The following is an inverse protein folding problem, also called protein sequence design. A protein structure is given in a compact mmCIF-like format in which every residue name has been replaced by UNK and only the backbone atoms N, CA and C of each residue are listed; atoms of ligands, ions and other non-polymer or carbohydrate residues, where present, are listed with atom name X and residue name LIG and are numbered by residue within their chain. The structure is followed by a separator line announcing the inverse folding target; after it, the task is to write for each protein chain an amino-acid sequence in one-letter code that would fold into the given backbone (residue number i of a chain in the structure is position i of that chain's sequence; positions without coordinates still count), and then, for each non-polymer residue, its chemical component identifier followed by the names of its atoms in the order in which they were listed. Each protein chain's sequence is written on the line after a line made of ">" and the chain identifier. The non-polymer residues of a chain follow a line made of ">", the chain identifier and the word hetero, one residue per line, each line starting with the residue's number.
data_IF_051324856055
#
_entry.id   IF_051324856055
#
_cell.length_a   1.000
_cell.length_b   1.000
_cell.length_c   1.000
_cell.angle_alpha   90.00
_cell.angle_beta   90.00
_cell.angle_gamma   90.00
#
_symmetry.space_group_name_H-M   'P 1'
#
loop_
_entity.id
_entity.type
_entity.pdbx_description
1 polymer ?
#
# COMPACT_ATOMS: atom_id res chain seq x y z
N UNK A 1 -24.92 47.13 2.65
CA UNK A 1 -23.70 46.10 2.07
C UNK A 1 -24.16 45.19 2.48
N UNK A 2 -23.61 44.66 3.73
CA UNK A 2 -23.38 43.39 4.32
C UNK A 2 -25.22 42.87 4.56
N UNK A 3 -26.25 43.54 4.35
CA UNK A 3 -27.56 43.04 4.19
C UNK A 3 -28.01 42.80 2.58
N UNK A 4 -27.34 42.97 1.79
CA UNK A 4 -28.29 42.88 0.30
C UNK A 4 -27.70 40.95 -0.08
N UNK A 5 -26.32 40.38 0.58
CA UNK A 5 -25.83 39.42 0.21
C UNK A 5 -26.80 38.44 0.19
N UNK A 6 -27.64 38.19 1.79
CA UNK A 6 -28.41 37.47 2.28
C UNK A 6 -29.61 37.53 1.25
N UNK A 7 -30.37 38.85 1.32
CA UNK A 7 -31.43 38.95 0.76
C UNK A 7 -31.47 38.14 -0.77
N UNK A 8 -30.65 38.31 -1.51
CA UNK A 8 -30.50 37.80 -2.56
C UNK A 8 -30.49 36.33 -3.10
N UNK A 9 -30.15 35.79 -2.19
CA UNK A 9 -29.42 34.29 -2.74
C UNK A 9 -30.65 33.46 -2.00
N UNK A 10 -31.43 33.07 -3.40
CA UNK A 10 -32.58 32.15 -3.15
C UNK A 10 -32.23 31.14 -2.23
N UNK A 11 -32.92 30.33 -1.66
CA UNK A 11 -32.54 29.16 -1.07
C UNK A 11 -32.92 28.10 -1.87
N UNK A 12 -33.77 27.99 -2.79
CA UNK A 12 -33.39 26.85 -3.40
C UNK A 12 -32.27 26.79 -4.41
N UNK A 13 -31.75 27.78 -4.95
CA UNK A 13 -30.56 28.28 -5.58
C UNK A 13 -29.04 27.83 -4.69
N UNK A 14 -29.42 28.35 -3.24
CA UNK A 14 -27.99 28.00 -2.51
C UNK A 14 -28.42 25.85 -2.20
N UNK A 15 -29.59 25.85 -2.08
CA UNK A 15 -29.41 23.89 -1.96
C UNK A 15 -29.25 23.69 -3.29
N UNK A 16 -29.38 24.07 -4.21
CA UNK A 16 -29.11 23.29 -5.58
C UNK A 16 -27.25 23.47 -5.53
N UNK A 17 -26.87 24.82 -5.44
CA UNK A 17 -25.41 24.60 -5.36
C UNK A 17 -24.98 23.73 -4.22
N UNK A 18 -25.50 23.70 -2.92
CA UNK A 18 -25.02 22.12 -1.77
C UNK A 18 -25.11 21.26 -2.40
N UNK A 19 -26.03 20.71 -3.50
CA UNK A 19 -26.31 19.53 -3.79
C UNK A 19 -24.65 19.28 -4.93
N UNK A 20 -25.09 20.06 -5.92
CA UNK A 20 -23.54 19.90 -6.83
C UNK A 20 -22.54 19.82 -5.80
N UNK A 21 -22.18 20.66 -4.94
CA UNK A 21 -20.82 20.26 -4.09
C UNK A 21 -20.58 18.80 -3.41
N UNK A 22 -22.17 18.83 -3.05
CA UNK A 22 -21.84 17.44 -2.12
C UNK A 22 -21.58 16.03 -3.21
N UNK A 23 -22.28 16.07 -4.61
CA UNK A 23 -22.17 15.08 -5.81
C UNK A 23 -20.70 15.12 -6.22
N UNK A 24 -20.33 16.35 -6.21
CA UNK A 24 -18.58 16.38 -6.73
C UNK A 24 -17.49 15.96 -5.91
N UNK A 25 -18.29 16.01 -4.40
CA UNK A 25 -17.03 15.23 -2.94
C UNK A 25 -17.19 13.86 -3.42
N UNK A 26 -18.35 13.31 -3.59
CA UNK A 26 -18.57 11.82 -4.13
C UNK A 26 -18.09 11.23 -5.46
N UNK A 27 -18.12 12.36 -6.40
CA UNK A 27 -17.57 12.47 -7.51
C UNK A 27 -15.95 12.20 -7.91
N UNK A 28 -14.88 13.16 -6.88
CA UNK A 28 -13.80 13.42 -6.87
C UNK A 28 -13.17 12.18 -6.20
N UNK A 29 -13.80 12.16 -5.00
CA UNK A 29 -13.48 11.16 -3.86
C UNK A 29 -13.48 9.72 -4.20
N UNK A 30 -14.21 9.25 -5.28
CA UNK A 30 -14.77 7.74 -5.47
C UNK A 30 -14.29 7.54 -6.75
N UNK A 31 -13.82 8.41 -7.66
CA UNK A 31 -13.67 7.91 -9.17
C UNK A 31 -12.29 7.31 -8.90
N UNK A 32 -12.01 6.13 -9.66
CA UNK A 32 -12.56 5.58 -10.56
C UNK A 32 -13.93 5.17 -10.76
N UNK A 33 -14.18 4.73 -9.41
CA UNK A 33 -14.97 4.30 -9.00
C UNK A 33 -15.37 2.51 -9.16
N UNK A 34 -13.93 1.85 -9.47
CA UNK A 34 -13.84 0.79 -9.46
C UNK A 34 -13.05 0.28 -8.08
N UNK A 35 -14.38 -0.37 -7.44
CA UNK A 35 -14.24 -1.65 -6.61
C UNK A 35 -13.74 -2.87 -6.55
N UNK A 36 -13.76 -3.14 -7.92
CA UNK A 36 -13.65 -4.81 -8.18
C UNK A 36 -12.30 -4.47 -9.30
N UNK A 37 -11.25 -4.74 -8.83
CA UNK A 37 -10.41 -5.10 -9.69
C UNK A 37 -9.68 -6.15 -10.02
N UNK A 38 -9.70 -6.56 -11.15
CA UNK A 38 -9.25 -8.03 -11.76
C UNK A 38 -7.50 -8.21 -11.23
N UNK A 39 -7.53 -9.48 -10.94
CA UNK A 39 -5.68 -9.52 -10.69
C UNK A 39 -4.86 -9.52 -12.07
N UNK A 40 -4.40 -8.37 -12.17
CA UNK A 40 -3.61 -8.46 -13.44
C UNK A 40 -2.12 -9.18 -13.16
N UNK A 41 -2.29 -10.72 -13.51
CA UNK A 41 -1.90 -12.07 -13.45
C UNK A 41 -1.38 -12.59 -14.87
N UNK A 42 -0.47 -13.05 -15.41
CA UNK A 42 -1.00 -13.45 -17.04
C UNK A 42 0.58 -14.63 -16.81
N UNK A 43 0.11 -15.62 -17.18
CA UNK A 43 0.93 -16.82 -17.45
C UNK A 43 1.60 -16.61 -19.16
N UNK A 44 2.95 -16.56 -19.03
CA UNK A 44 3.81 -16.65 -20.31
C UNK A 44 3.17 -17.17 -21.05
N UNK A 45 3.14 -17.01 -22.34
CA UNK A 45 2.76 -18.02 -23.74
C UNK A 45 3.77 -18.98 -24.54
N UNK A 46 5.06 -17.94 -24.43
CA UNK A 46 5.98 -18.56 -24.97
C UNK A 46 6.79 -19.19 -24.16
N UNK A 47 7.27 -19.38 -22.50
CA UNK A 47 7.97 -19.95 -21.54
C UNK A 47 7.31 -20.29 -20.26
N UNK A 48 8.00 -21.09 -19.70
CA UNK A 48 7.71 -20.90 -18.20
C UNK A 48 7.85 -19.85 -17.70
N UNK A 49 6.69 -19.05 -16.67
CA UNK A 49 6.56 -17.93 -16.18
C UNK A 49 5.26 -17.25 -15.86
N UNK A 50 5.77 -16.11 -15.31
CA UNK A 50 4.22 -15.60 -14.77
C UNK A 50 4.55 -14.30 -14.80
N UNK A 51 3.89 -13.39 -15.29
CA UNK A 51 4.24 -11.80 -15.55
C UNK A 51 3.25 -10.94 -14.55
N UNK A 52 3.12 -10.19 -14.23
CA UNK A 52 2.88 -9.20 -13.34
C UNK A 52 2.72 -8.14 -13.55
N UNK A 53 1.06 -7.12 -13.57
CA UNK A 53 1.40 -5.73 -14.27
C UNK A 53 0.28 -5.56 -12.82
N UNK A 54 0.74 -4.08 -13.10
CA UNK A 54 -1.03 -3.04 -11.67
C UNK A 54 -0.59 -3.99 -11.07
N UNK A 55 -1.41 -3.97 -10.01
CA UNK A 55 -1.82 -4.24 -8.86
C UNK A 55 -2.06 -5.87 -8.86
N UNK A 56 -1.43 -6.83 -9.63
CA UNK A 56 -0.89 -8.09 -9.95
C UNK A 56 -0.17 -8.93 -8.57
N UNK A 57 -0.97 -9.68 -7.86
CA UNK A 57 -0.70 -10.60 -6.88
C UNK A 57 -1.04 -11.91 -6.52
N UNK A 58 -0.08 -12.65 -6.10
CA UNK A 58 -0.19 -14.08 -5.82
C UNK A 58 0.04 -14.35 -4.42
N UNK A 59 -0.27 -15.59 -3.88
CA UNK A 59 -0.05 -15.92 -2.70
C UNK A 59 -0.52 -16.86 -2.32
N UNK A 60 -0.24 -17.62 -1.26
CA UNK A 60 -0.30 -18.84 -0.55
C UNK A 60 -1.95 -19.14 0.29
N UNK A 61 -2.51 -19.66 0.10
CA UNK A 61 -3.93 -19.51 0.54
C UNK A 61 -3.79 -19.88 1.98
N UNK A 62 -3.13 -20.87 2.07
CA UNK A 62 -2.72 -21.19 3.93
C UNK A 62 -1.60 -20.77 4.58
N UNK A 63 -1.47 -20.56 5.62
CA UNK A 63 -0.25 -19.93 6.54
C UNK A 63 1.15 -21.34 6.31
N UNK A 64 1.97 -20.84 5.39
CA UNK A 64 3.56 -21.58 5.39
C UNK A 64 3.52 -21.67 7.13
N UNK A 65 3.76 -22.98 7.24
CA UNK A 65 4.46 -23.57 8.21
C UNK A 65 3.79 -23.92 9.76
N UNK A 66 2.13 -23.76 9.39
CA UNK A 66 1.33 -23.55 10.33
C UNK A 66 2.00 -24.93 11.57
N UNK A 67 2.23 -26.13 11.36
CA UNK A 67 2.54 -27.20 12.43
C UNK A 67 3.64 -27.81 13.14
N UNK A 68 4.94 -27.19 12.30
CA UNK A 68 6.23 -27.11 12.24
C UNK A 68 7.08 -26.55 12.49
N UNK A 69 7.98 -25.57 12.76
CA UNK A 69 9.19 -24.58 12.97
C UNK A 69 9.80 -25.25 11.81
N UNK A 70 9.76 -24.87 10.51
CA UNK A 70 10.57 -25.05 9.08
C UNK A 70 11.94 -24.56 9.33
N UNK A 71 11.89 -23.29 9.53
CA UNK A 71 13.59 -22.86 9.81
C UNK A 71 14.35 -23.46 10.54
N UNK A 72 15.16 -24.41 10.14
CA UNK A 72 16.38 -24.77 10.97
C UNK A 72 17.10 -23.63 11.24
N UNK A 73 17.77 -23.16 12.34
CA UNK A 73 18.75 -22.75 12.81
C UNK A 73 18.08 -21.25 12.35
N UNK A 74 16.61 -20.49 12.10
CA UNK A 74 16.37 -19.59 11.80
C UNK A 74 16.79 -18.83 10.34
N UNK A 75 16.99 -20.06 9.36
CA UNK A 75 18.20 -19.93 8.18
C UNK A 75 17.05 -20.07 6.98
N UNK A 76 17.25 -18.96 6.14
CA UNK A 76 16.52 -19.15 4.36
C UNK A 76 17.20 -19.20 3.74
N UNK A 77 17.04 -19.82 2.17
CA UNK A 77 17.38 -19.06 1.27
C UNK A 77 16.60 -19.36 0.05
N UNK A 78 16.20 -18.48 -0.41
CA UNK A 78 15.15 -17.75 -1.88
C UNK A 78 16.31 -17.72 -2.64
N UNK A 79 15.90 -18.48 -3.54
CA UNK A 79 16.21 -18.43 -5.44
C UNK A 79 15.20 -18.18 -6.25
N UNK A 80 15.39 -17.09 -7.16
CA UNK A 80 14.20 -16.21 -7.98
C UNK A 80 14.80 -16.24 -9.38
N UNK A 81 14.42 -16.62 -10.31
CA UNK A 81 14.50 -16.23 -11.54
C UNK A 81 13.77 -15.22 -12.30
N UNK A 82 14.08 -13.97 -12.38
CA UNK A 82 12.69 -13.12 -12.76
C UNK A 82 14.00 -11.98 -13.45
N UNK A 83 12.71 -10.79 -14.65
CA UNK A 83 12.79 -9.99 -15.29
C UNK A 83 12.34 -8.63 -15.17
N UNK A 84 12.66 -7.70 -14.33
CA UNK A 84 11.87 -6.47 -14.15
C UNK A 84 11.83 -5.70 -15.84
N UNK A 85 10.44 -5.53 -15.75
CA UNK A 85 10.37 -4.58 -17.29
C UNK A 85 10.07 -3.48 -16.97
N UNK A 86 9.92 -2.35 -15.83
CA UNK A 86 10.64 -0.97 -15.57
C UNK A 86 11.49 -0.79 -14.40
N UNK A 87 11.46 0.30 -14.61
CA UNK A 87 12.24 1.09 -13.49
C UNK A 87 10.98 1.91 -12.33
N UNK A 88 11.48 1.46 -11.76
CA UNK A 88 10.47 1.39 -10.50
C UNK A 88 10.53 2.86 -9.43
N UNK A 89 10.44 4.28 -10.21
CA UNK A 89 10.49 5.47 -9.59
C UNK A 89 9.16 5.83 -8.18
N UNK A 90 8.03 5.25 -8.34
CA UNK A 90 7.10 6.03 -7.14
C UNK A 90 7.21 5.25 -5.95
N UNK A 91 7.76 3.95 -6.01
CA UNK A 91 7.39 3.81 -4.55
C UNK A 91 8.79 2.17 -4.37
N UNK A 92 8.64 1.80 -3.00
CA UNK A 92 9.40 0.59 -3.28
C UNK A 92 8.56 -0.82 -3.73
N UNK A 93 8.26 -1.65 -4.65
CA UNK A 93 7.97 -2.20 -4.98
C UNK A 93 8.34 -3.88 -4.37
N UNK A 94 7.33 -4.48 -3.98
CA UNK A 94 7.38 -5.89 -3.47
C UNK A 94 7.52 -7.08 -4.86
N UNK A 95 8.23 -7.58 -4.70
CA UNK A 95 8.77 -8.77 -5.47
C UNK A 95 7.62 -10.02 -4.73
N UNK A 96 8.34 -10.13 -3.77
CA UNK A 96 7.98 -11.64 -2.57
C UNK A 96 8.20 -10.90 -0.99
N UNK A 97 7.09 -11.18 -0.71
CA UNK A 97 6.91 -10.75 1.37
C UNK A 97 6.41 -12.23 1.50
N UNK A 98 7.20 -11.91 3.22
CA UNK A 98 6.17 -13.54 4.03
C UNK A 98 5.75 -12.56 4.83
N UNK A 99 4.44 -12.76 4.92
CA UNK A 99 3.35 -11.91 5.60
C UNK A 99 2.69 -12.14 6.81
N UNK A 100 2.93 -11.90 8.13
CA UNK A 100 2.83 -13.07 9.56
C UNK A 100 1.33 -12.96 9.39
N UNK A 101 0.67 -12.40 8.42
CA UNK A 101 -1.17 -12.18 8.67
C UNK A 101 -1.78 -10.96 9.50
N UNK A 102 -0.99 -10.53 10.44
CA UNK A 102 -1.75 -9.50 11.13
C UNK A 102 -0.95 -8.17 10.85
N UNK A 103 0.42 -7.51 10.99
CA UNK A 103 0.89 -6.59 11.04
C UNK A 103 2.38 -5.90 9.89
N UNK A 104 3.17 -7.24 10.06
CA UNK A 104 4.68 -6.79 9.62
C UNK A 104 4.96 -8.03 8.51
N UNK A 105 5.23 -7.81 7.40
CA UNK A 105 6.18 -8.68 6.53
C UNK A 105 7.53 -9.31 7.73
N UNK A 106 7.46 -10.40 8.04
CA UNK A 106 8.99 -11.00 8.72
C UNK A 106 10.18 -10.45 7.54
N UNK A 107 9.94 -10.69 6.55
CA UNK A 107 11.16 -10.32 5.13
C UNK A 107 10.15 -9.48 4.25
N UNK A 108 10.83 -8.57 3.36
CA UNK A 108 10.20 -8.67 1.93
C UNK A 108 11.65 -9.12 1.23
N UNK A 109 11.18 -8.92 -0.37
CA UNK A 109 12.43 -8.49 -1.44
C UNK A 109 11.58 -7.44 -2.26
N UNK A 110 12.36 -6.58 -2.93
CA UNK A 110 11.68 -6.06 -3.50
C UNK A 110 12.65 -5.11 -4.40
N UNK A 111 12.12 -3.91 -5.26
CA UNK A 111 13.01 -3.25 -6.09
C UNK A 111 12.51 -1.44 -5.74
N UNK A 112 13.55 -1.00 -5.49
CA UNK A 112 13.81 0.53 -5.74
C UNK A 112 14.36 0.78 -6.96
N UNK A 113 13.64 1.88 -8.21
CA UNK A 113 14.27 2.08 -9.33
C UNK A 113 15.02 0.63 -10.15
N UNK A 114 16.31 0.76 -10.31
CA UNK A 114 17.21 -0.73 -10.49
C UNK A 114 17.87 -1.39 -9.60
N UNK A 115 17.31 -0.80 -7.89
CA UNK A 115 17.97 -1.73 -7.35
C UNK A 115 17.31 -2.70 -6.63
N UNK A 116 18.04 -3.48 -6.25
CA UNK A 116 17.58 -4.85 -5.07
C UNK A 116 17.48 -4.41 -3.47
N UNK A 117 16.24 -4.38 -3.60
CA UNK A 117 15.97 -3.65 -1.76
C UNK A 117 15.63 -5.65 -1.13
N UNK A 118 15.97 -5.34 0.54
CA UNK A 118 15.67 -6.26 1.10
C UNK A 118 15.51 -5.96 2.32
N UNK A 119 13.84 -5.92 2.78
CA UNK A 119 13.92 -5.82 4.05
C UNK A 119 13.56 -7.12 5.31
N UNK A 120 14.17 -6.68 6.35
CA UNK A 120 14.40 -8.03 7.75
C UNK A 120 14.45 -7.08 8.72
N UNK A 121 14.85 -8.08 9.85
CA UNK A 121 15.15 -8.09 11.14
C UNK A 121 16.60 -7.76 11.61
N UNK A 122 17.39 -6.82 11.90
CA UNK A 122 18.58 -6.31 12.85
C UNK A 122 18.61 -7.04 14.15
N UNK A 123 19.25 -7.70 14.38
CA UNK A 123 19.40 -8.50 16.35
C UNK A 123 20.93 -7.48 16.87
N UNK A 124 20.19 -6.38 17.22
CA UNK A 124 21.60 -6.07 18.31
C UNK A 124 22.32 -6.41 19.20
N UNK A 125 23.43 -6.28 19.84
CA UNK A 125 23.90 -6.89 21.39
C UNK A 125 22.99 -6.67 22.00
N UNK A 126 22.11 -5.55 22.19
CA UNK A 126 21.19 -5.57 23.69
C UNK A 126 20.13 -6.40 23.08
N UNK A 127 19.90 -7.34 22.36
CA UNK A 127 18.61 -8.07 22.07
C UNK A 127 17.60 -7.13 21.40
N UNK A 128 18.13 -5.90 20.91
CA UNK A 128 16.66 -5.05 20.40
C UNK A 128 16.92 -5.17 19.10
N UNK A 129 15.69 -5.67 18.71
CA UNK A 129 14.87 -6.20 17.62
C UNK A 129 14.86 -5.61 16.79
N UNK A 130 15.18 -4.77 15.49
CA UNK A 130 14.29 -3.96 14.61
C UNK A 130 14.36 -3.96 13.41
N UNK A 131 13.32 -3.43 12.54
CA UNK A 131 13.03 -4.05 11.06
C UNK A 131 14.16 -2.63 10.33
N UNK A 132 14.63 -3.40 9.50
CA UNK A 132 15.54 -2.60 8.55
C UNK A 132 15.39 -2.86 7.29
N UNK A 133 16.00 -2.07 6.33
CA UNK A 133 15.83 -2.13 4.67
C UNK A 133 17.01 -2.01 4.32
N UNK A 134 17.64 -2.69 3.67
CA UNK A 134 19.11 -2.43 2.92
C UNK A 134 18.66 -2.68 1.21
N UNK A 135 19.67 -2.09 0.61
CA UNK A 135 19.54 -1.86 -0.95
C UNK A 135 20.81 -2.61 -1.32
N UNK A 136 20.89 -3.06 -2.66
CA UNK A 136 22.34 -3.51 -3.97
C UNK A 136 21.76 -2.89 -4.81
N UNK A 137 22.61 -2.04 -5.22
CA UNK A 137 22.53 -0.80 -6.36
C UNK A 137 22.44 -2.06 -7.99
N UNK A 138 21.78 -1.34 -9.06
CA UNK A 138 21.76 -1.70 -10.30
C UNK A 138 21.82 -3.09 -10.47
N UNK A 139 21.15 -4.34 -9.51
CA UNK A 139 20.64 -5.59 -10.07
C UNK A 139 19.40 -5.92 -10.56
N UNK A 140 18.46 -4.89 -10.96
CA UNK A 140 17.25 -5.14 -11.22
C UNK A 140 16.83 -4.45 -12.54
N UNK A 141 17.72 -4.43 -13.51
CA UNK A 141 17.85 -3.70 -14.43
C UNK A 141 16.62 -4.02 -15.75
N UNK A 142 15.87 -2.85 -16.47
CA UNK A 142 15.16 -3.11 -16.94
C UNK A 142 15.38 -3.96 -18.12
N UNK A 143 14.39 -4.90 -18.43
CA UNK A 143 14.49 -6.11 -19.61
C UNK A 143 15.49 -6.65 -19.41
N UNK A 144 16.11 -7.10 -18.48
CA UNK A 144 17.89 -7.94 -18.06
C UNK A 144 17.01 -9.40 -17.45
N UNK A 145 16.96 -10.61 -18.03
CA UNK A 145 16.43 -11.41 -17.22
C UNK A 145 18.31 -11.18 -15.65
N UNK A 146 17.94 -12.33 -14.68
CA UNK A 146 18.93 -11.87 -13.13
C UNK A 146 18.25 -13.28 -12.72
N UNK A 147 19.42 -13.56 -12.08
CA UNK A 147 18.84 -14.81 -11.16
C UNK A 147 19.78 -14.20 -9.66
N UNK A 148 18.69 -14.84 -8.89
CA UNK A 148 18.83 -13.89 -7.35
C UNK A 148 18.64 -14.67 -6.61
N UNK A 149 20.06 -15.39 -5.73
CA UNK A 149 20.45 -16.43 -4.04
C UNK A 149 20.28 -15.61 -3.31
N UNK A 150 19.34 -15.57 -2.00
CA UNK A 150 19.71 -14.39 -1.00
C UNK A 150 19.52 -16.08 0.41
N UNK A 151 20.50 -16.13 0.84
CA UNK A 151 20.71 -17.00 1.77
C UNK A 151 21.00 -15.96 2.94
N UNK A 152 20.44 -16.25 4.78
CA UNK A 152 19.96 -15.55 5.46
C UNK A 152 19.89 -16.57 6.24
N UNK A 153 20.59 -16.73 7.70
CA UNK A 153 20.56 -17.13 8.80
C UNK A 153 21.55 -16.52 9.70
N UNK A 154 21.79 -16.94 11.10
CA UNK A 154 22.71 -16.70 12.23
C UNK A 154 23.60 -15.71 11.82
N UNK A 155 24.37 -15.88 11.04
CA UNK A 155 25.60 -15.11 10.40
C UNK A 155 25.18 -13.61 9.52
N UNK A 156 24.05 -13.62 9.37
CA UNK A 156 23.56 -12.62 8.45
C UNK A 156 22.96 -13.06 7.30
N UNK A 157 22.71 -12.30 6.03
CA UNK A 157 22.42 -12.37 4.97
C UNK A 157 23.17 -12.20 3.77
N UNK A 158 23.11 -12.82 2.81
CA UNK A 158 24.04 -12.92 1.46
C UNK A 158 23.71 -13.06 0.67
N UNK A 159 23.87 -11.72 -0.17
CA UNK A 159 22.97 -11.80 -1.87
C UNK A 159 24.40 -12.40 -2.71
N UNK A 160 23.64 -13.12 -3.88
CA UNK A 160 24.44 -13.61 -4.99
C UNK A 160 23.39 -13.60 -5.98
N UNK A 161 24.50 -12.71 -7.10
CA UNK A 161 23.76 -12.28 -8.48
C UNK A 161 24.36 -13.49 -9.39
N UNK A 162 23.24 -13.93 -10.48
CA UNK A 162 24.05 -14.77 -11.27
C UNK A 162 25.00 -16.28 -11.28
N UNK A 163 25.07 -17.01 -9.54
CA UNK A 163 25.67 -17.48 -9.12
C UNK A 163 26.61 -16.93 -8.39
N UNK A 164 27.08 -15.77 -8.58
CA UNK A 164 28.23 -14.81 -7.71
C UNK A 164 28.11 -14.28 -6.39
N UNK A 165 29.05 -14.17 -5.43
CA UNK A 165 28.74 -13.26 -4.33
C UNK A 165 29.15 -12.41 -4.75
N UNK A 166 28.20 -11.06 -4.49
CA UNK A 166 28.08 -9.42 -4.50
C UNK A 166 27.98 -8.87 -2.63
N UNK A 167 27.14 -9.15 -2.00
CA UNK A 167 27.02 -8.00 -0.89
C UNK A 167 26.72 -9.57 0.06
N UNK A 168 27.37 -8.92 1.52
CA UNK A 168 27.30 -9.79 2.71
C UNK A 168 26.37 -8.64 3.63
N UNK A 169 25.79 -8.58 4.29
CA UNK A 169 24.71 -7.84 5.62
C UNK A 169 24.70 -8.70 6.85
N UNK A 170 25.74 -8.48 7.79
CA UNK A 170 25.95 -9.38 8.44
C UNK A 170 25.05 -9.63 9.68
N UNK A 171 24.67 -8.36 9.88
CA UNK A 171 23.10 -8.37 11.43
C UNK A 171 21.91 -8.46 10.93
N UNK A 172 21.66 -8.36 9.33
CA UNK A 172 20.31 -8.69 8.76
C UNK A 172 19.80 -10.36 8.44
N UNK A 173 19.01 -10.31 8.97
CA UNK A 173 18.35 -11.60 9.09
C UNK A 173 16.26 -11.65 8.61
N UNK A 174 16.49 -12.60 7.97
CA UNK A 174 14.86 -12.22 7.10
C UNK A 174 13.94 -13.16 7.94
N UNK A 175 14.68 -13.92 8.68
CA UNK A 175 13.91 -15.06 9.62
C UNK A 175 14.70 -14.86 11.50
N UNK A 176 13.84 -14.48 11.67
CA UNK A 176 14.65 -13.90 13.00
C UNK A 176 13.99 -15.19 14.68
N UNK A 177 13.03 -15.49 14.17
CA UNK A 177 12.37 -16.63 14.63
C UNK A 177 12.11 -17.87 14.04
N UNK A 178 12.66 -19.16 14.61
CA UNK A 178 12.25 -20.04 14.13
C UNK A 178 10.91 -20.79 14.00
N UNK A 179 10.02 -20.20 14.66
CA UNK A 179 7.89 -19.97 14.54
C UNK A 179 7.65 -19.45 13.75
N UNK A 180 8.57 -18.38 12.86
CA UNK A 180 8.30 -17.95 11.91
C UNK A 180 7.14 -18.30 10.77
N UNK A 181 5.61 -17.69 11.10
CA UNK A 181 4.76 -18.84 9.71
C UNK A 181 4.01 -16.95 9.36
N UNK A 182 4.07 -17.16 7.96
CA UNK A 182 3.74 -16.46 7.46
C UNK A 182 2.58 -17.00 5.71
N UNK A 183 1.80 -16.15 5.16
CA UNK A 183 1.43 -16.47 3.85
C UNK A 183 2.93 -15.80 2.90
N UNK A 184 2.90 -16.58 2.01
CA UNK A 184 3.83 -16.00 1.02
C UNK A 184 3.10 -15.11 -0.05
N UNK A 185 3.70 -14.13 -0.51
CA UNK A 185 2.65 -13.09 -0.95
C UNK A 185 4.08 -12.40 -2.26
N UNK A 186 3.52 -12.76 -3.13
CA UNK A 186 4.56 -12.52 -4.95
C UNK A 186 4.34 -11.09 -5.46
N UNK A 187 4.43 -10.41 -5.86
CA UNK A 187 3.92 -9.58 -7.02
C UNK A 187 3.74 -8.09 -6.41
N UNK A 188 3.17 -8.17 -5.29
CA UNK A 188 2.57 -6.87 -4.55
C UNK A 188 3.14 -6.96 -2.66
N UNK A 189 3.03 -5.92 -2.33
CA UNK A 189 3.16 -5.76 -0.36
C UNK A 189 1.16 -6.57 -0.12
N UNK A 190 1.64 -6.84 0.95
CA UNK A 190 -0.23 -6.81 1.98
C UNK A 190 -0.92 -6.17 2.04
N UNK A 191 -0.73 -4.94 1.71
CA UNK A 191 -1.82 -3.50 1.64
C UNK A 191 -1.91 -3.60 -0.25
N UNK A 192 -1.55 -4.20 -0.75
CA UNK A 192 -1.51 -4.17 -2.46
C UNK A 192 -1.46 -3.00 -2.97
N UNK A 193 -0.88 -1.91 -2.45
CA UNK A 193 -0.06 -0.62 -3.15
C UNK A 193 1.19 -0.57 -3.59
N UNK A 194 1.94 -1.83 -3.37
CA UNK A 194 3.80 -1.73 -3.61
C UNK A 194 3.78 -2.57 -4.28
N UNK A 195 2.54 -2.68 -5.57
CA UNK A 195 3.01 -3.60 -6.72
C UNK A 195 4.24 -3.35 -7.73
N UNK A 196 5.13 -5.11 -8.14
CA UNK A 196 5.49 -5.11 -8.71
C UNK A 196 5.43 -5.52 -10.32
N UNK A 197 6.15 -5.25 -11.38
CA UNK A 197 6.14 -5.05 -12.50
C UNK A 197 6.81 -5.90 -13.47
N UNK A 198 7.12 -7.38 -13.56
CA UNK A 198 7.75 -8.04 -13.80
C UNK A 198 7.12 -9.44 -14.20
N UNK A 199 8.20 -10.19 -14.79
CA UNK A 199 8.43 -11.61 -15.09
C UNK A 199 9.22 -12.52 -14.04
N UNK A 200 8.29 -13.81 -13.59
CA UNK A 200 9.20 -14.72 -12.75
C UNK A 200 9.28 -15.97 -13.28
N UNK A 201 10.63 -16.52 -13.52
CA UNK A 201 10.38 -17.93 -14.69
C UNK A 201 10.77 -19.09 -13.36
N UNK A 202 10.94 -19.15 -12.06
CA UNK A 202 11.25 -19.68 -10.85
C UNK A 202 11.45 -19.15 -9.83
N UNK A 203 10.71 -19.77 -8.63
CA UNK A 203 11.01 -19.59 -7.26
C UNK A 203 11.18 -20.62 -6.67
N UNK A 204 12.43 -20.62 -5.45
CA UNK A 204 12.62 -21.93 -4.62
C UNK A 204 12.99 -21.15 -3.20
N UNK A 205 12.60 -21.86 -2.53
CA UNK A 205 12.60 -21.62 -0.41
C UNK A 205 12.99 -22.79 -0.17
N UNK A 206 14.46 -22.66 0.38
CA UNK A 206 15.19 -23.60 1.23
C UNK A 206 15.03 -23.14 2.92
N UNK A 207 14.78 -24.05 3.84
CA UNK A 207 14.94 -23.95 5.12
C UNK A 207 16.33 -24.08 5.70
N UNK A 208 17.17 -23.66 4.92
CA UNK A 208 18.72 -24.22 5.40
C UNK A 208 19.59 -22.47 4.76
N UNK A 209 20.60 -22.23 5.41
CA UNK A 209 21.63 -21.39 4.52
C UNK A 209 22.48 -22.15 3.43
N UNK A 210 22.12 -22.04 1.91
CA UNK A 210 23.11 -23.01 1.14
C UNK A 210 24.62 -22.37 1.05
N UNK A 211 25.15 -22.97 0.76
CA UNK A 211 26.55 -22.99 0.74
C UNK A 211 27.05 -22.22 -0.73
N UNK A 212 28.03 -21.49 -0.84
CA UNK A 212 28.23 -20.78 -2.63
C UNK A 212 28.79 -21.74 -3.40
N UNK A 213 29.21 -23.06 -3.41
CA UNK A 213 29.61 -23.92 -4.55
C UNK A 213 28.05 -24.24 -4.89
N UNK A 214 27.00 -24.73 -4.24
CA UNK A 214 25.26 -25.16 -4.07
C UNK A 214 25.04 -24.21 -4.84
N UNK A 215 24.65 -22.74 -4.19
CA UNK A 215 24.40 -21.71 -4.96
C UNK A 215 24.68 -21.54 -7.02
N UNK A 216 25.58 -21.61 -7.02
CA UNK A 216 26.78 -22.16 -8.41
C UNK A 216 26.30 -22.42 -9.01
N UNK A 217 25.87 -24.01 -8.39
CA UNK A 217 25.32 -24.86 -9.15
C UNK A 217 23.75 -24.88 -9.47
N UNK A 218 23.27 -24.53 -8.58
CA UNK A 218 21.72 -24.26 -8.49
C UNK A 218 21.71 -23.31 -9.50
N UNK A 219 21.99 -22.04 -9.89
CA UNK A 219 22.22 -21.57 -10.82
C UNK A 219 22.32 -21.64 -12.42
N UNK A 220 23.49 -22.60 -12.37
CA UNK A 220 23.74 -23.13 -13.84
C UNK A 220 22.82 -24.35 -14.24
N UNK A 221 22.17 -24.88 -13.35
CA UNK A 221 20.95 -26.01 -13.36
C UNK A 221 19.12 -25.14 -13.83
N UNK A 222 19.26 -23.83 -12.93
CA UNK A 222 18.33 -23.12 -13.19
C UNK A 222 18.10 -22.58 -15.11
N UNK A 223 19.50 -22.05 -15.39
CA UNK A 223 19.53 -21.81 -16.60
C UNK A 223 19.61 -22.51 -17.91
N UNK A 224 20.00 -23.61 -17.15
CA UNK A 224 20.01 -24.35 -18.82
C UNK A 224 19.11 -25.37 -18.64
N UNK A 225 18.13 -26.12 -17.75
CA UNK A 225 17.26 -26.51 -18.04
C UNK A 225 15.77 -26.24 -17.12
N UNK A 226 16.12 -25.03 -16.66
CA UNK A 226 14.55 -24.48 -15.64
C UNK A 226 14.23 -24.84 -14.25
N UNK A 227 15.03 -25.85 -14.25
CA UNK A 227 14.87 -26.64 -12.56
C UNK A 227 16.07 -26.61 -11.76
N UNK A 228 16.39 -26.60 -10.35
CA UNK A 228 17.45 -27.03 -9.81
C UNK A 228 17.96 -28.15 -9.60
N UNK A 229 19.39 -28.25 -9.40
CA UNK A 229 19.78 -29.84 -9.68
C UNK A 229 19.44 -30.65 -8.99
N UNK A 230 18.29 -30.27 -7.19
CA UNK A 230 18.22 -31.39 -6.47
C UNK A 230 16.99 -31.40 -5.87
N UNK A 231 16.02 -31.66 -6.81
CA UNK A 231 14.24 -31.35 -6.56
C UNK A 231 13.56 -32.38 -5.70
N UNK A 232 14.90 -33.19 -4.90
CA UNK A 232 14.48 -33.76 -3.71
C UNK A 232 15.64 -33.75 -2.39
N UNK A 233 15.71 -32.70 -2.42
CA UNK A 233 16.65 -32.01 -0.89
C UNK A 233 15.75 -32.03 0.38
N UNK A 234 15.66 -32.28 0.99
CA UNK A 234 14.95 -32.52 2.47
C UNK A 234 14.50 -31.28 3.15
N UNK A 235 15.41 -30.29 2.26
CA UNK A 235 15.51 -28.57 3.12
C UNK A 235 14.63 -28.15 2.04
N UNK A 236 14.41 -28.39 1.05
CA UNK A 236 13.50 -27.84 -0.15
C UNK A 236 11.74 -27.48 0.04
N UNK A 237 11.67 -26.26 0.79
CA UNK A 237 10.25 -25.85 1.20
C UNK A 237 9.16 -25.54 0.33
N UNK A 238 9.47 -24.68 -0.91
CA UNK A 238 8.83 -24.65 -1.72
C UNK A 238 9.62 -24.56 -3.18
N UNK A 239 8.84 -25.07 -4.19
CA UNK A 239 9.31 -25.24 -5.45
C UNK A 239 8.19 -24.82 -6.55
N UNK A 240 8.13 -23.48 -7.14
CA UNK A 240 7.48 -23.03 -8.35
C UNK A 240 8.26 -22.96 -9.93
N UNK A 241 7.55 -23.80 -10.62
CA UNK A 241 8.58 -23.62 -11.70
C UNK A 241 7.29 -22.67 -12.82
N UNK A 242 6.28 -22.62 -12.63
CA UNK A 242 5.26 -21.70 -13.48
C UNK A 242 5.30 -22.21 -14.64
N UNK A 243 5.26 -23.51 -14.52
CA UNK A 243 4.72 -24.51 -15.91
C UNK A 243 3.59 -25.20 -16.31
N UNK A 244 2.39 -24.41 -15.58
CA UNK A 244 1.04 -24.72 -15.72
C UNK A 244 0.61 -24.05 -17.03
N UNK A 245 1.16 -22.37 -17.31
CA UNK A 245 0.50 -22.06 -18.78
C UNK A 245 -0.99 -21.29 -18.33
N UNK A 246 -2.00 -21.99 -17.76
CA UNK A 246 -3.03 -21.76 -17.50
C UNK A 246 -3.61 -21.86 -16.25
N UNK A 247 -4.94 -21.25 -15.56
CA UNK A 247 -5.50 -21.83 -14.58
C UNK A 247 -5.01 -20.95 -13.65
N UNK A 248 -5.77 -20.13 -12.22
CA UNK A 248 -5.63 -20.08 -11.33
C UNK A 248 -4.60 -21.04 -10.35
N UNK A 249 -4.10 -21.94 -9.97
CA UNK A 249 -3.37 -22.13 -9.36
C UNK A 249 -1.55 -22.45 -9.45
N UNK A 250 -0.64 -22.25 -8.94
CA UNK A 250 0.78 -22.53 -9.00
C UNK A 250 1.21 -23.50 -8.25
N UNK A 251 1.29 -24.76 -8.67
CA UNK A 251 1.71 -26.34 -7.66
C UNK A 251 3.06 -26.13 -7.45
N UNK A 252 3.12 -26.40 -5.92
CA UNK A 252 4.65 -26.36 -5.52
C UNK A 252 5.12 -27.48 -5.70
N UNK A 253 6.36 -28.19 -6.46
CA UNK A 253 6.37 -29.33 -6.43
C UNK A 253 7.06 -29.92 -5.55
N UNK A 254 7.56 -29.29 -4.12
CA UNK A 254 8.27 -29.82 -2.96
C UNK A 254 7.64 -30.08 -2.01
N UNK A 255 6.23 -29.21 -2.19
CA UNK A 255 5.21 -29.06 -0.41
C UNK A 255 4.19 -28.85 -0.61
N UNK A 256 3.13 -29.09 -0.16
CA UNK A 256 1.56 -29.02 -0.05
C UNK A 256 1.02 -27.85 -0.23
N UNK A 257 2.09 -26.56 -0.46
CA UNK A 257 0.99 -25.50 -0.52
C UNK A 257 1.60 -24.77 -1.54
N UNK A 258 0.92 -24.78 -2.47
CA UNK A 258 0.62 -24.11 -4.08
C UNK A 258 0.42 -22.61 -3.52
N UNK A 259 0.26 -21.74 -4.89
CA UNK A 259 0.19 -20.50 -4.56
C UNK A 259 -1.45 -20.37 -5.27
N UNK A 260 -2.17 -19.31 -4.89
CA UNK A 260 -3.39 -19.39 -5.61
C UNK A 260 -2.86 -17.69 -6.45
N UNK A 261 -3.49 -17.58 -7.73
CA UNK A 261 -3.80 -16.53 -8.70
C UNK A 261 -5.57 -16.20 -8.69
N UNK A 262 -5.90 -15.22 -7.34
CA UNK A 262 -6.68 -15.01 -6.89
C UNK A 262 -7.42 -14.26 -8.48
N UNK A 263 -9.08 -14.43 -8.97
CA UNK A 263 -9.31 -13.94 -10.15
C UNK A 263 -9.50 -12.22 -9.92
N UNK A 264 -10.11 -11.99 -9.06
CA UNK A 264 -10.47 -10.58 -8.31
C UNK A 264 -8.83 -10.36 -7.13
N UNK A 265 -8.70 -9.18 -7.33
CA UNK A 265 -7.54 -8.42 -6.75
C UNK A 265 -8.03 -8.17 -5.12
N UNK A 266 -7.50 -8.73 -4.30
CA UNK A 266 -7.87 -8.23 -2.80
C UNK A 266 -7.06 -8.43 -2.04
N UNK A 267 -6.84 -6.97 -1.47
CA UNK A 267 -5.36 -6.92 -0.58
C UNK A 267 -5.74 -7.90 0.72
N UNK A 268 -4.79 -8.32 1.53
CA UNK A 268 -4.23 -8.85 2.61
C UNK A 268 -4.47 -8.02 3.94
N UNK A 269 -3.93 -7.14 3.77
CA UNK A 269 -4.13 -5.96 4.65
C UNK A 269 -4.63 -4.21 4.16
N UNK A 270 -5.86 -4.57 4.70
CA UNK A 270 -6.81 -3.13 4.68
C UNK A 270 -6.02 -2.04 5.47
N UNK A 271 -6.15 -1.20 4.82
CA UNK A 271 -5.58 0.22 5.89
C UNK A 271 -6.58 0.98 5.69
N UNK A 272 -7.53 1.25 6.80
CA UNK A 272 -8.12 2.91 7.04
C UNK A 272 -7.58 4.07 7.63
N UNK A 273 -7.78 5.45 7.33
CA UNK A 273 -7.50 6.25 8.03
C UNK A 273 -5.81 6.27 8.21
N UNK A 274 -4.83 5.94 6.95
CA UNK A 274 -3.73 6.22 7.66
C UNK A 274 -3.08 7.39 8.25
N UNK A 275 -2.06 7.20 9.38
CA UNK A 275 -1.91 7.87 10.01
C UNK A 275 -0.93 8.95 9.59
N UNK A 276 -1.13 10.66 9.36
CA UNK A 276 -0.03 11.43 8.84
C UNK A 276 1.33 11.41 8.78
N UNK A 277 1.93 10.55 9.97
CA UNK A 277 3.21 10.69 10.13
C UNK A 277 3.57 9.25 8.86
N UNK A 278 2.65 8.35 9.04
CA UNK A 278 3.34 7.38 7.64
C UNK A 278 3.30 8.04 6.34
N UNK A 279 2.59 8.66 5.87
CA UNK A 279 2.52 9.10 4.51
C UNK A 279 3.50 10.89 4.55
N UNK A 280 3.93 11.01 5.30
CA UNK A 280 4.73 12.64 5.04
C UNK A 280 6.38 12.38 4.24
N UNK A 281 6.14 13.11 3.06
CA UNK A 281 7.28 13.53 2.51
C UNK A 281 6.84 14.83 1.71
N UNK A 282 8.01 15.38 2.19
CA UNK A 282 7.58 16.98 1.75
C UNK A 282 7.90 17.37 0.46
N UNK A 283 7.12 16.62 -0.24
CA UNK A 283 7.24 17.16 -1.53
C UNK A 283 6.02 18.08 -2.57
N UNK A 284 6.49 18.32 -3.44
CA UNK A 284 5.20 19.23 -4.31
C UNK A 284 3.49 18.48 -4.77
N UNK A 285 4.39 17.03 -4.60
CA UNK A 285 2.69 16.34 -4.68
C UNK A 285 2.16 16.73 -3.08
N UNK A 286 2.60 16.27 -2.28
CA UNK A 286 1.81 16.35 -0.97
C UNK A 286 1.81 17.93 -0.75
N UNK A 287 2.45 18.82 -0.91
CA UNK A 287 1.32 20.36 -1.21
C UNK A 287 0.22 20.07 -1.82
N UNK A 288 -0.02 19.47 -3.01
CA UNK A 288 -0.92 19.91 -3.76
C UNK A 288 -2.18 18.80 -3.01
N UNK A 289 -2.12 18.08 -2.30
CA UNK A 289 -2.68 17.44 -2.27
C UNK A 289 -3.64 17.94 -0.87
N UNK A 290 -2.37 18.88 -0.18
CA UNK A 290 -3.09 19.64 1.18
C UNK A 290 -3.59 20.60 0.70
N UNK A 291 -3.14 21.49 -0.69
CA UNK A 291 -3.92 22.41 -0.87
C UNK A 291 -5.54 21.99 -1.49
N UNK A 292 -5.59 21.13 -2.28
CA UNK A 292 -6.80 20.22 -2.85
C UNK A 292 -7.75 20.23 -1.43
N UNK A 293 -7.45 19.44 -0.18
CA UNK A 293 -8.23 18.84 0.87
C UNK A 293 -8.54 19.92 1.12
N UNK A 294 -7.73 20.64 2.00
CA UNK A 294 -7.86 22.16 2.36
C UNK A 294 -9.41 22.54 1.38
N UNK A 295 -8.55 23.66 0.54
CA UNK A 295 -9.35 24.78 -0.83
C UNK A 295 -10.86 23.88 -1.21
N UNK A 296 -10.31 22.64 -1.13
CA UNK A 296 -11.83 21.84 -1.93
C UNK A 296 -13.19 21.70 -0.64
N UNK A 297 -12.85 21.70 0.66
CA UNK A 297 -14.04 21.88 1.39
C UNK A 297 -14.33 23.27 1.89
N UNK A 298 -13.42 23.99 1.48
CA UNK A 298 -14.06 25.86 2.03
C UNK A 298 -15.81 25.95 1.33
N UNK A 299 -16.02 26.05 -0.06
CA UNK A 299 -17.17 25.96 -0.65
C UNK A 299 -18.44 25.59 0.24
N UNK A 300 -18.19 24.51 0.60
CA UNK A 300 -18.86 23.08 1.45
C UNK A 300 -19.33 23.73 2.84
N UNK A 301 -18.20 24.43 3.38
CA UNK A 301 -18.54 25.08 5.05
C UNK A 301 -19.05 26.66 4.67
N UNK A 302 -19.01 27.21 3.81
CA UNK A 302 -19.40 28.96 2.91
C UNK A 302 -20.79 28.40 2.85
N UNK A 303 -21.36 27.39 1.69
CA UNK A 303 -22.53 27.02 1.08
C UNK A 303 -23.96 26.41 2.03
N UNK A 304 -23.14 25.84 2.86
CA UNK A 304 -24.23 24.86 3.64
C UNK A 304 -24.44 25.80 4.92
N UNK A 305 -23.70 26.79 5.45
CA UNK A 305 -24.13 27.23 6.32
C UNK A 305 -24.67 28.94 5.80
N UNK A 306 -24.40 29.34 5.11
CA UNK A 306 -25.46 30.68 4.23
C UNK A 306 -26.67 29.66 3.56
N UNK A 307 -26.87 28.62 3.65
CA UNK A 307 -28.25 27.81 3.39
C UNK A 307 -29.15 27.68 4.81
N UNK A 308 -28.51 27.56 5.83
CA UNK A 308 -29.11 27.41 6.90
C UNK A 308 -28.88 28.30 8.05
N UNK A 309 -28.56 29.36 7.17
CA UNK A 309 -28.51 31.02 8.38
C UNK A 309 -29.36 31.38 9.17
N UNK A 310 -29.13 31.51 10.22
CA UNK A 310 -29.82 32.34 11.36
C UNK A 310 -29.42 33.43 11.73
N UNK A 311 -29.91 34.49 12.16
CA UNK A 311 -29.74 36.11 12.02
C UNK A 311 -29.40 36.42 13.95
N UNK A 312 -29.72 35.05 14.57
CA UNK A 312 -29.62 34.90 15.86
C UNK A 312 -28.39 33.85 16.82
N UNK A 313 -27.67 35.01 17.30
CA UNK A 313 -26.16 34.73 17.60
C UNK A 313 -25.76 33.39 18.35
N UNK A 314 -26.86 32.63 19.53
CA UNK A 314 -26.73 31.87 19.83
C UNK A 314 -27.28 30.25 19.01
N UNK A 315 -28.02 30.75 18.17
CA UNK A 315 -28.56 29.85 16.59
C UNK A 315 -27.21 29.40 16.02
N UNK A 316 -26.62 30.79 15.44
CA UNK A 316 -25.58 31.12 14.34
C UNK A 316 -24.23 30.35 14.87
N UNK A 317 -23.97 30.15 16.36
CA UNK A 317 -23.07 29.24 16.75
C UNK A 317 -23.17 27.43 16.66
N UNK A 318 -24.31 27.52 17.04
CA UNK A 318 -24.92 26.26 16.98
C UNK A 318 -24.85 25.71 15.74
N UNK A 319 -25.73 26.10 14.71
CA UNK A 319 -25.59 26.17 13.05
C UNK A 319 -23.50 25.46 13.01
N UNK A 320 -23.35 26.48 12.89
CA UNK A 320 -21.58 26.80 12.60
C UNK A 320 -20.75 25.47 13.08
N UNK A 321 -21.30 25.02 14.23
CA UNK A 321 -20.47 23.67 14.64
C UNK A 321 -21.12 22.62 13.86
N UNK A 322 -22.72 22.72 13.44
CA UNK A 322 -23.39 21.66 12.75
C UNK A 322 -22.83 21.39 11.65
N UNK A 323 -22.60 22.14 10.78
CA UNK A 323 -21.67 22.39 9.78
C UNK A 323 -20.61 21.87 9.45
N UNK A 324 -19.45 22.30 10.67
CA UNK A 324 -18.40 21.86 11.00
C UNK A 324 -18.21 20.16 11.37
N UNK A 325 -19.56 20.02 11.83
CA UNK A 325 -19.94 18.47 12.15
C UNK A 325 -20.25 17.45 10.76
N UNK A 326 -21.15 17.97 9.66
CA UNK A 326 -21.32 17.65 8.91
C UNK A 326 -20.16 17.51 7.85
N UNK A 327 -19.12 18.34 7.91
CA UNK A 327 -18.37 18.58 6.64
C UNK A 327 -17.03 17.36 7.64
N UNK A 328 -16.70 17.31 8.73
CA UNK A 328 -15.69 15.88 8.59
C UNK A 328 -16.63 14.86 8.47
N UNK A 329 -17.79 14.64 9.06
CA UNK A 329 -18.70 13.11 8.91
C UNK A 329 -18.62 13.22 7.68
N UNK A 330 -18.93 14.25 6.78
CA UNK A 330 -18.64 13.57 4.60
C UNK A 330 -17.58 13.30 4.42
N UNK A 331 -16.43 14.05 5.30
CA UNK A 331 -15.24 13.31 5.11
C UNK A 331 -14.86 12.23 5.71
N UNK A 332 -15.55 11.56 6.31
CA UNK A 332 -15.42 10.72 7.32
C UNK A 332 -15.77 9.36 6.37
N UNK A 333 -16.73 9.64 5.91
CA UNK A 333 -17.54 8.44 4.84
C UNK A 333 -17.31 8.84 3.72
N UNK A 334 -16.69 9.42 3.21
CA UNK A 334 -15.93 9.34 2.31
C UNK A 334 -14.37 8.42 2.17
N UNK A 335 -13.79 8.86 3.00
CA UNK A 335 -12.24 7.62 3.60
C UNK A 335 -12.95 6.54 3.96
N UNK A 336 -13.72 6.03 4.73
CA UNK A 336 -14.65 4.93 4.65
C UNK A 336 -14.91 4.18 3.61
N UNK A 337 -15.16 4.91 2.58
CA UNK A 337 -15.72 4.17 1.09
C UNK A 337 -14.15 3.83 0.82
N UNK A 338 -13.66 4.97 0.44
CA UNK A 338 -12.29 4.74 -0.18
C UNK A 338 -11.31 3.87 0.02
N UNK A 339 -11.58 3.15 1.53
CA UNK A 339 -10.86 2.46 1.47
C UNK A 339 -11.04 0.77 1.23
N UNK A 340 -12.09 0.89 0.59
CA UNK A 340 -12.60 -0.69 -0.34
C UNK A 340 -12.32 -0.17 -1.43
N UNK A 341 -11.28 0.98 -2.20
CA UNK A 341 -10.93 0.94 -3.27
C UNK A 341 -9.56 0.56 -3.71
N UNK A 342 -9.19 -0.77 -3.99
CA UNK A 342 -7.31 -1.11 -4.73
C UNK A 342 -6.95 0.36 -4.97
N UNK A 343 -7.23 1.20 -5.69
CA UNK A 343 -6.34 2.47 -6.24
C UNK A 343 -6.16 3.90 -5.38
N UNK A 344 -7.61 3.59 -4.20
CA UNK A 344 -7.26 5.12 -3.81
C UNK A 344 -7.07 4.27 -2.01
N UNK A 345 -6.11 5.60 -1.49
CA UNK A 345 -5.96 5.33 0.32
C UNK A 345 -6.74 6.06 1.24
N UNK A 346 -7.02 5.73 2.59
CA UNK A 346 -7.77 6.23 3.38
C UNK A 346 -6.71 6.89 4.03
N UNK A 347 -6.81 8.10 4.53
CA UNK A 347 -5.86 9.19 5.12
C UNK A 347 -6.74 9.49 5.90
N UNK A 348 -6.32 10.10 7.40
CA UNK A 348 -6.26 10.77 8.46
C UNK A 348 -5.82 12.28 8.27
N UNK A 349 -4.86 12.72 7.41
CA UNK A 349 -4.69 13.90 7.26
C UNK A 349 -5.55 14.91 6.20
N UNK A 350 -6.31 14.27 5.37
CA UNK A 350 -7.06 14.15 4.39
C UNK A 350 -8.70 14.18 5.43
N UNK A 351 -8.78 14.05 6.15
CA UNK A 351 -9.96 14.19 6.96
C UNK A 351 -9.76 15.29 8.27
N UNK A 352 -8.90 15.56 8.60
CA UNK A 352 -8.06 16.81 9.29
C UNK A 352 -8.34 18.13 8.40
N UNK A 353 -7.80 18.13 7.20
CA UNK A 353 -7.34 19.11 6.16
C UNK A 353 -8.94 19.38 5.56
N UNK A 354 -9.64 18.43 5.41
CA UNK A 354 -11.14 18.54 4.47
C UNK A 354 -12.20 19.37 5.71
N UNK A 355 -11.87 18.71 7.25
CA UNK A 355 -12.57 19.38 7.70
C UNK A 355 -11.75 20.78 8.78
N UNK A 356 -10.94 21.45 8.41
CA UNK A 356 -10.29 22.80 8.46
C UNK A 356 -10.95 23.42 7.31
N UNK A 357 -10.83 23.09 5.99
CA UNK A 357 -11.42 23.22 4.94
C UNK A 357 -12.91 24.17 5.21
N UNK A 358 -13.24 23.31 5.84
CA UNK A 358 -14.81 23.41 6.23
C UNK A 358 -14.85 24.46 7.13
N UNK A 359 -14.27 24.52 8.45
CA UNK A 359 -14.13 25.26 9.26
C UNK A 359 -13.82 26.48 8.52
N UNK A 360 -12.26 27.22 7.45
CA UNK A 360 -12.32 28.00 7.03
C UNK A 360 -13.76 28.92 6.10
N UNK A 361 -14.26 27.82 5.53
CA UNK A 361 -15.97 28.48 4.60
C UNK A 361 -16.72 28.88 5.28
N UNK A 362 -16.75 28.31 6.78
CA UNK A 362 -17.85 28.89 8.08
C UNK A 362 -17.13 30.09 8.42
N UNK A 363 -16.05 30.62 8.64
CA UNK A 363 -15.29 31.95 8.97
C UNK A 363 -15.38 32.60 7.78
N UNK A 364 -15.24 32.40 6.79
CA UNK A 364 -15.33 33.02 5.55
C UNK A 364 -17.04 33.25 5.44
N UNK A 365 -17.72 32.80 5.54
CA UNK A 365 -19.27 33.26 5.61
C UNK A 365 -19.36 34.20 6.21
N UNK A 366 -18.96 33.80 7.86
CA UNK A 366 -19.19 34.88 8.95
C UNK A 366 -19.36 36.09 9.23
N UNK A 367 -17.73 36.51 8.37
CA UNK A 367 -16.95 37.56 7.91
C UNK A 367 -18.04 38.43 6.90
N UNK A 368 -18.25 37.69 6.05
CA UNK A 368 -19.01 38.32 4.71
C UNK A 368 -20.35 39.00 5.58
N UNK A 369 -20.85 38.05 5.85
CA UNK A 369 -22.68 37.89 6.86
C UNK A 369 -22.51 39.31 7.94
N UNK A 370 -21.53 39.66 8.37
CA UNK A 370 -21.41 40.48 9.32
C UNK A 370 -22.13 39.47 10.60
N UNK A 371 -21.92 40.61 11.63
CA UNK A 371 -22.76 41.00 13.57
C UNK A 371 -23.56 41.98 12.63
N UNK A 372 -25.28 40.69 13.01
CA UNK A 372 -26.60 41.79 13.07
C UNK A 372 -26.25 42.33 14.85
N UNK A 373 -25.74 43.57 14.76
CA UNK A 373 -26.20 44.53 15.94
C UNK A 373 -27.56 44.36 16.02
N UNK A 374 -28.32 44.34 17.65
CA UNK A 374 -29.82 44.24 17.95
C UNK A 374 -30.05 45.61 17.62
N UNK A 375 -31.09 45.62 16.88
CA UNK A 375 -31.68 47.64 16.55
C UNK A 375 -31.96 47.31 18.50
N UNK A 376 -31.14 48.57 18.36
CA UNK A 376 -31.14 49.87 19.38
C UNK A 376 -32.67 49.35 20.26
N UNK A 377 -33.31 48.54 21.72
CA UNK A 377 -34.55 48.46 22.00
C UNK A 377 -34.98 49.76 22.42
N UNK A 378 -34.18 51.03 22.54
CA UNK A 378 -34.79 52.48 23.41
C UNK A 378 -35.42 53.38 22.01
N UNK A 379 -35.69 53.27 20.95
CA UNK A 379 -36.61 53.67 20.16
C UNK A 379 -38.39 53.71 20.20
N UNK A 380 -38.56 52.76 20.96
CA UNK A 380 -40.15 52.68 21.27
C UNK A 380 -40.78 53.62 22.78
N UNK A 381 -39.79 54.23 23.35
CA UNK A 381 -40.30 55.55 24.51
C UNK A 381 -39.80 56.87 23.73
N UNK A 382 -40.74 57.53 23.13
CA UNK A 382 -40.77 58.67 23.18
C UNK A 382 -42.15 59.40 22.64
#
# INVERSE_FOLDING_TARGET
>A
MKTIILKIMNKRFLGFICLVILIGFFFAGLWPFNFISENEVKWLKDSNGISFYGNGMIYTPDLLNEKNPPFQNSSITIEMWLQPKVKCDCFLARILSLYDGHKSENFFIGQWKYDLAIGGHTIKPDDNIKYKEVGLDDVLIKDKKVFITITSGYDGTIVYVNGKHVRSFPQLQLIYNNKASGYLIIGNSPTGKQYWTGELYGLALYNKSLTSDKVLKNYQAWTSSGVPETSTEESLLALYLFDEKTGTFVKNHSGPHDLLIPVKFTPFKKVILSPPWESFKFDHSYLKDVAINFFGFIPFGFFILALMWDPIEPKRLRVSILVILMGGGLSLIIELIQANLPTRSSSLSDLILNTLGTIAGVILFNIISGKIEEPDSTRYLR
#
